data_IF_313939047346
#
_entry.id   IF_313939047346
#
_cell.length_a   1.000
_cell.length_b   1.000
_cell.length_c   1.000
_cell.angle_alpha   90.00
_cell.angle_beta   90.00
_cell.angle_gamma   90.00
#
_symmetry.space_group_name_H-M   'P 1'
#
loop_
_entity.id
_entity.type
_entity.pdbx_description
1 polymer ?
#
# COMPACT_ATOMS: atom_id res chain seq x y z
N UNK A 1 13.28 6.30 10.18
CA UNK A 1 12.48 6.12 8.91
C UNK A 1 11.07 6.42 8.79
N UNK A 2 10.55 7.00 7.61
CA UNK A 2 8.76 7.29 7.65
C UNK A 2 8.53 5.90 7.11
N UNK A 3 7.45 5.40 8.06
CA UNK A 3 6.30 4.42 6.99
C UNK A 3 5.04 5.27 6.73
N UNK A 4 4.28 4.97 5.64
CA UNK A 4 3.02 5.08 5.14
C UNK A 4 2.03 4.32 5.66
N UNK A 5 1.11 4.68 6.27
CA UNK A 5 0.34 3.86 7.07
C UNK A 5 -1.32 3.31 6.03
N UNK A 6 -1.14 2.41 5.71
CA UNK A 6 -2.35 2.25 4.88
C UNK A 6 -3.64 1.95 6.15
N UNK A 7 -4.89 2.88 5.59
CA UNK A 7 -5.58 3.20 6.88
C UNK A 7 -7.52 2.93 5.95
N UNK A 8 -8.17 2.26 6.74
CA UNK A 8 -8.91 1.81 6.38
C UNK A 8 -10.07 3.42 6.26
N UNK A 9 -10.45 3.70 5.03
CA UNK A 9 -11.04 5.23 4.91
C UNK A 9 -12.60 5.22 5.23
N UNK A 10 -13.32 5.56 5.65
CA UNK A 10 -14.74 5.80 5.88
C UNK A 10 -15.17 5.23 4.12
N UNK A 11 -15.74 4.07 4.54
CA UNK A 11 -16.96 3.67 3.27
C UNK A 11 -18.09 4.44 2.85
N UNK A 12 -18.76 4.91 3.95
CA UNK A 12 -19.93 5.55 3.86
C UNK A 12 -20.83 4.49 3.93
N UNK A 13 -20.59 3.06 4.61
CA UNK A 13 -21.67 2.47 4.28
C UNK A 13 -22.41 1.93 5.99
N UNK A 14 -23.18 1.44 6.34
CA UNK A 14 -24.16 1.43 7.60
C UNK A 14 -23.14 1.20 8.57
N UNK A 15 -23.45 1.65 9.59
CA UNK A 15 -22.28 1.63 11.12
C UNK A 15 -22.48 0.44 11.76
N UNK A 16 -23.92 -0.09 11.26
CA UNK A 16 -23.85 -1.33 12.00
C UNK A 16 -23.85 -2.51 11.42
N UNK A 17 -22.80 -2.63 9.99
CA UNK A 17 -22.59 -3.79 9.01
C UNK A 17 -21.09 -3.80 9.57
N UNK A 18 -20.81 -5.28 10.21
CA UNK A 18 -19.43 -5.67 9.81
C UNK A 18 -18.45 -5.49 8.65
N UNK A 19 -17.44 -4.86 8.81
CA UNK A 19 -16.23 -4.55 7.96
C UNK A 19 -15.15 -5.63 8.22
N UNK A 20 -14.73 -6.70 6.91
CA UNK A 20 -14.08 -7.61 6.91
C UNK A 20 -12.90 -7.62 6.42
N UNK A 21 -11.38 -7.75 6.79
CA UNK A 21 -10.75 -7.48 5.50
C UNK A 21 -10.80 -8.38 4.54
N UNK A 22 -10.99 -8.98 3.57
CA UNK A 22 -11.05 -10.01 2.70
C UNK A 22 -10.02 -10.70 2.06
N UNK A 23 -8.98 -9.92 1.29
CA UNK A 23 -8.42 -10.56 1.24
C UNK A 23 -6.68 -9.53 0.77
N UNK A 24 -5.18 -9.77 1.18
CA UNK A 24 -4.23 -9.30 0.12
C UNK A 24 -3.88 -9.19 -0.72
N UNK A 25 -3.57 -8.08 -1.64
CA UNK A 25 -3.17 -8.66 -2.73
C UNK A 25 -1.86 -8.40 -2.93
N UNK A 26 -1.03 -8.08 -1.72
CA UNK A 26 0.32 -8.15 -1.90
C UNK A 26 0.66 -8.71 -0.56
N UNK A 27 2.01 -9.06 -0.19
CA UNK A 27 2.72 -9.45 0.80
C UNK A 27 3.27 -9.02 1.23
N UNK A 28 3.88 -9.19 2.65
CA UNK A 28 4.81 -8.91 3.04
C UNK A 28 6.16 -9.03 2.52
N UNK A 29 7.25 -7.62 2.48
CA UNK A 29 8.22 -7.83 1.22
C UNK A 29 7.81 -7.31 -0.08
N UNK A 30 6.94 -7.56 -0.45
CA UNK A 30 6.53 -7.14 -1.79
C UNK A 30 6.78 -5.69 -2.28
N UNK A 31 7.58 -5.45 -3.44
CA UNK A 31 7.43 -3.72 -4.06
C UNK A 31 6.11 -3.44 -4.43
N UNK A 32 5.33 -2.26 -3.91
CA UNK A 32 4.36 -1.84 -4.49
C UNK A 32 4.42 -0.54 -4.94
N UNK A 33 3.24 0.16 -5.54
CA UNK A 33 3.43 1.25 -6.24
C UNK A 33 2.08 2.13 -5.65
N UNK A 34 2.49 3.16 -5.38
CA UNK A 34 1.19 4.21 -4.97
C UNK A 34 0.26 3.99 -6.00
N UNK A 35 -1.05 4.18 -5.43
CA UNK A 35 -2.16 3.54 -6.20
C UNK A 35 -2.80 2.40 -6.23
N UNK A 36 -1.71 1.06 -6.34
CA UNK A 36 -2.01 -0.10 -6.84
C UNK A 36 -2.88 -0.52 -5.13
N UNK A 37 -3.92 -1.93 -6.09
CA UNK A 37 -4.49 -1.54 -5.00
C UNK A 37 -3.81 -2.78 -4.03
N UNK A 38 -4.33 -2.99 -2.59
CA UNK A 38 -3.24 -3.39 -1.72
C UNK A 38 -4.47 -4.89 -0.78
N UNK A 39 -5.28 -4.15 -0.48
CA UNK A 39 -6.22 -5.29 0.23
C UNK A 39 -7.83 -4.93 -0.46
N UNK A 40 -8.35 -6.08 -0.52
CA UNK A 40 -10.12 -6.12 -0.17
C UNK A 40 -10.52 -6.01 1.04
N UNK A 41 -11.72 -4.93 1.30
CA UNK A 41 -12.45 -5.25 2.11
C UNK A 41 -13.77 -5.68 2.18
N UNK A 42 -14.46 -6.24 2.87
CA UNK A 42 -15.88 -6.39 2.76
C UNK A 42 -16.91 -5.88 3.43
N UNK A 43 -18.11 -5.60 2.96
CA UNK A 43 -19.11 -4.63 3.71
C UNK A 43 -20.08 -5.05 3.31
N UNK A 44 -20.71 -6.19 4.12
CA UNK A 44 -22.12 -7.06 3.47
C UNK A 44 -21.64 -7.64 2.13
N UNK A 45 -22.64 -6.83 1.34
CA UNK A 45 -22.25 -7.61 -0.11
C UNK A 45 -21.93 -6.94 -0.57
N UNK A 46 -20.79 -5.55 -0.37
CA UNK A 46 -20.64 -4.65 -1.11
C UNK A 46 -18.29 -5.04 -0.68
N UNK A 47 -18.10 -4.91 -1.73
CA UNK A 47 -16.17 -4.85 -1.33
C UNK A 47 -15.51 -3.44 -2.33
N UNK A 48 -14.82 -3.22 -1.32
CA UNK A 48 -13.45 -2.21 -1.64
C UNK A 48 -12.48 -2.38 -1.62
N UNK A 49 -11.45 -1.51 -2.27
CA UNK A 49 -10.12 -1.90 -2.50
C UNK A 49 -9.46 -0.49 -1.61
N UNK A 50 -8.50 -0.77 -0.76
CA UNK A 50 -7.48 0.31 -0.37
C UNK A 50 -5.88 0.28 -1.01
N UNK A 51 -5.60 1.19 -1.72
CA UNK A 51 -4.39 1.25 -2.04
C UNK A 51 -3.53 1.57 -1.68
N UNK A 52 -2.08 1.38 -2.08
CA UNK A 52 -1.11 1.40 -1.44
C UNK A 52 -0.92 3.35 -1.59
N UNK A 53 -0.63 3.48 -0.44
CA UNK A 53 -0.26 4.87 0.25
C UNK A 53 0.88 5.70 -0.34
N UNK A 54 1.47 4.61 -1.03
CA UNK A 54 3.38 5.78 -1.52
C UNK A 54 3.72 3.98 -2.32
N UNK A 55 4.65 4.55 -3.24
CA UNK A 55 5.47 3.47 -4.15
C UNK A 55 6.72 3.11 -2.60
N UNK A 56 7.04 2.04 -2.70
CA UNK A 56 7.54 1.67 -1.90
C UNK A 56 7.83 -0.41 -1.59
N UNK A 57 8.46 -0.43 -0.47
CA UNK A 57 7.92 -1.97 -0.27
C UNK A 57 6.95 -2.06 1.61
N UNK A 58 5.95 -2.92 1.31
CA UNK A 58 5.06 -3.51 2.04
C UNK A 58 5.93 -4.38 3.03
N UNK A 59 5.78 -3.53 4.45
CA UNK A 59 6.65 -4.39 5.60
C UNK A 59 5.86 -4.23 6.40
N UNK A 60 4.90 -4.43 6.83
CA UNK A 60 3.94 -4.88 7.99
C UNK A 60 2.34 -5.08 7.43
N UNK A 61 1.79 -6.05 7.49
CA UNK A 61 0.73 -6.37 7.63
C UNK A 61 0.09 -6.68 9.05
N UNK A 62 -1.06 -5.57 9.70
CA UNK A 62 -1.55 -5.82 11.04
C UNK A 62 -3.28 -6.16 10.76
N UNK A 63 -4.35 -5.65 9.64
CA UNK A 63 -5.57 -6.34 9.29
C UNK A 63 -5.48 -7.62 8.21
N UNK A 64 -5.61 -8.49 9.53
CA UNK A 64 -5.40 -10.09 7.81
C UNK A 64 -6.51 -10.56 7.94
N UNK A 65 -6.47 -11.46 6.80
CA UNK A 65 -7.74 -11.73 6.23
C UNK A 65 -9.17 -12.36 7.33
N UNK A 66 -10.13 -12.09 7.40
CA UNK A 66 -11.43 -12.28 8.46
C UNK A 66 -11.18 -11.12 9.24
N UNK A 67 -10.32 -10.48 9.46
CA UNK A 67 -10.31 -9.82 10.60
C UNK A 67 -11.37 -8.51 10.98
N UNK A 68 -11.90 -8.33 11.60
CA UNK A 68 -13.22 -7.60 11.40
C UNK A 68 -12.14 -6.07 11.38
N UNK A 69 -12.43 -5.18 11.48
CA UNK A 69 -11.96 -3.46 11.01
C UNK A 69 -13.01 -2.75 10.84
N UNK A 70 -12.56 -1.53 10.95
CA UNK A 70 -13.64 -0.08 11.27
C UNK A 70 -12.73 1.20 10.29
N UNK A 71 -13.60 2.12 10.19
CA UNK A 71 -13.06 2.89 9.64
C UNK A 71 -11.61 3.57 10.29
N UNK A 72 -10.44 4.42 10.04
CA UNK A 72 -9.68 4.46 10.70
C UNK A 72 -8.58 3.31 11.37
N UNK A 73 -8.91 2.17 11.00
CA UNK A 73 -7.83 0.79 11.34
C UNK A 73 -6.99 1.14 10.14
N UNK A 74 -5.81 0.84 10.92
CA UNK A 74 -4.33 0.91 9.84
C UNK A 74 -4.23 -0.75 9.93
N UNK A 75 -4.33 -1.10 8.83
CA UNK A 75 -4.42 -2.45 8.08
C UNK A 75 -2.93 -2.98 7.97
N UNK A 76 -1.77 -1.76 7.73
CA UNK A 76 -0.32 -1.94 7.52
C UNK A 76 0.69 -1.30 7.30
N UNK A 77 1.79 -0.94 6.70
CA UNK A 77 2.89 0.10 6.38
C UNK A 77 3.28 -0.34 5.19
N UNK A 78 3.86 0.57 4.55
CA UNK A 78 4.73 0.42 3.41
C UNK A 78 5.83 1.77 4.13
N UNK A 79 6.72 0.70 3.82
CA UNK A 79 8.37 2.01 3.42
C UNK A 79 8.42 2.49 2.40
N UNK A 80 7.92 3.76 2.52
CA UNK A 80 8.13 4.63 0.80
C UNK A 80 9.73 4.33 0.50
N UNK A 81 9.91 4.51 -0.84
CA UNK A 81 10.89 4.00 -1.72
C UNK A 81 11.91 5.38 -1.48
N UNK A 82 12.86 5.99 -1.13
CA UNK A 82 13.64 6.91 -0.68
C UNK A 82 14.42 7.55 -1.48
N UNK A 83 14.89 6.60 -2.62
CA UNK A 83 15.58 7.06 -4.01
C UNK A 83 14.97 7.81 -4.70
N UNK A 84 13.51 7.91 -4.98
CA UNK A 84 12.85 8.85 -5.06
C UNK A 84 12.15 10.37 -4.80
N UNK A 85 13.06 10.64 -3.68
CA UNK A 85 12.92 11.85 -3.22
C UNK A 85 13.49 12.28 -3.96
N UNK A 86 13.11 13.24 -4.83
CA UNK A 86 14.48 13.47 -5.20
C UNK A 86 15.30 13.89 -5.76
N UNK A 87 15.42 13.01 -5.41
CA UNK A 87 16.38 13.64 -5.62
C UNK A 87 16.62 12.61 -6.48
N UNK A 88 16.95 12.45 -6.12
CA UNK A 88 17.47 12.66 -6.69
C UNK A 88 17.94 12.46 -7.37
N UNK A 89 18.31 12.15 -7.00
CA UNK A 89 18.80 11.75 -7.60
C UNK A 89 19.30 11.48 -8.87
N UNK A 90 19.51 11.36 -8.83
CA UNK A 90 20.06 11.09 -8.82
C UNK A 90 20.19 11.08 -9.80
N UNK A 91 20.40 10.61 -9.98
CA UNK A 91 20.54 9.92 -10.52
C UNK A 91 21.60 8.98 -11.01
N UNK A 92 20.73 9.23 -10.83
CA UNK A 92 21.82 8.38 -11.53
C UNK A 92 21.13 7.95 -12.21
N UNK A 93 21.73 7.67 -11.58
CA UNK A 93 21.41 7.63 -12.32
C UNK A 93 21.88 6.95 -12.76
N UNK A 94 21.67 7.22 -12.94
CA UNK A 94 22.05 6.46 -13.61
C UNK A 94 22.28 6.63 -13.79
N UNK A 95 21.92 6.19 -14.03
CA UNK A 95 22.32 6.19 -14.52
C UNK A 95 22.33 5.16 -14.80
N UNK A 96 22.00 5.24 -15.14
CA UNK A 96 22.62 4.96 -15.47
C UNK A 96 22.73 4.95 -15.75
N UNK A 97 22.02 4.97 -15.82
CA UNK A 97 22.22 4.49 -15.90
C UNK A 97 22.10 4.24 -16.22
N UNK A 98 21.78 4.02 -16.93
CA UNK A 98 22.17 3.78 -17.19
C UNK A 98 21.73 3.30 -17.19
N UNK A 99 21.39 3.20 -17.25
CA UNK A 99 21.57 3.13 -17.42
C UNK A 99 21.20 2.65 -17.39
N UNK A 100 20.82 2.24 -17.37
CA UNK A 100 20.84 2.71 -17.07
C UNK A 100 20.15 2.60 -17.58
N UNK A 101 19.87 1.57 -17.87
CA UNK A 101 19.69 1.66 -17.80
C UNK A 101 19.43 1.29 -17.83
N UNK A 102 19.42 1.16 -17.68
CA UNK A 102 19.49 1.44 -18.36
C UNK A 102 18.51 1.20 -17.81
N UNK A 103 18.42 1.19 -18.12
CA UNK A 103 17.88 0.98 -17.69
C UNK A 103 17.64 0.52 -17.98
N UNK A 104 17.32 0.55 -17.89
CA UNK A 104 17.01 0.46 -17.70
C UNK A 104 16.45 0.61 -17.89
N UNK A 105 16.20 0.36 -18.30
CA UNK A 105 15.78 0.60 -18.14
C UNK A 105 15.97 0.23 -17.88
#
# INVERSE_FOLDING_TARGET
MRLAAVILPDLGTNPDMPIIVSHWYAGRGDDVWEGDRLVEISAGPLTFDVSAPATGRLVEIRGREDDLVQPGTILGYVAPCEGQDGGDEESGRNGGTGGHGDVTR
#
